data_IF_433965030160
#
_entry.id   IF_433965030160
#
_cell.length_a   1.000
_cell.length_b   1.000
_cell.length_c   1.000
_cell.angle_alpha   90.00
_cell.angle_beta   90.00
_cell.angle_gamma   90.00
#
_symmetry.space_group_name_H-M   'P 1'
#
loop_
_entity.id
_entity.type
_entity.pdbx_description
1 polymer ?
#
# COMPACT_ATOMS: atom_id res chain seq x y z
N UNK A 1 -16.63 15.73 11.60
CA UNK A 1 -17.13 15.94 10.42
C UNK A 1 -16.18 14.83 9.53
N UNK A 2 -14.43 14.74 10.36
CA UNK A 2 -13.80 13.85 9.60
C UNK A 2 -14.64 12.35 9.19
N UNK A 3 -14.86 11.71 10.51
CA UNK A 3 -15.73 10.33 10.80
C UNK A 3 -16.45 10.02 9.80
N UNK A 4 -17.55 11.27 9.64
CA UNK A 4 -18.54 11.16 8.66
C UNK A 4 -18.26 10.79 7.00
N UNK A 5 -17.19 11.48 6.88
CA UNK A 5 -16.89 11.09 5.26
C UNK A 5 -16.23 9.71 5.16
N UNK A 6 -15.30 10.07 6.38
CA UNK A 6 -14.54 8.50 6.42
C UNK A 6 -15.68 7.31 5.84
N UNK A 7 -16.76 7.06 6.40
CA UNK A 7 -17.79 6.11 6.98
C UNK A 7 -18.22 5.97 5.26
N UNK A 8 -18.81 7.71 4.71
CA UNK A 8 -19.31 7.66 3.46
C UNK A 8 -18.30 6.90 2.67
N UNK A 9 -17.19 7.15 2.48
CA UNK A 9 -16.18 6.61 1.73
C UNK A 9 -15.89 5.00 1.69
N UNK A 10 -16.50 4.41 3.11
CA UNK A 10 -16.39 2.86 3.22
C UNK A 10 -17.08 2.06 2.79
N UNK A 11 -18.74 2.79 2.86
CA UNK A 11 -19.40 2.52 2.37
C UNK A 11 -19.78 2.30 1.25
N UNK A 12 -19.32 3.10 -0.16
CA UNK A 12 -19.10 3.83 -1.41
C UNK A 12 -18.08 2.21 -2.13
N UNK A 13 -16.94 2.35 -1.17
CA UNK A 13 -15.92 1.24 -1.22
C UNK A 13 -16.66 -0.43 -0.95
N UNK A 14 -17.61 -0.32 -0.17
CA UNK A 14 -18.79 -1.90 0.06
C UNK A 14 -20.04 -1.67 -0.94
N UNK A 15 -19.97 -0.96 -1.80
CA UNK A 15 -21.10 -1.16 -2.68
C UNK A 15 -20.68 -0.76 -3.57
N UNK A 16 -20.61 0.43 -4.62
CA UNK A 16 -20.41 0.85 -5.91
C UNK A 16 -19.52 0.84 -6.64
N UNK A 17 -18.46 0.29 -5.63
CA UNK A 17 -16.55 0.97 -6.12
C UNK A 17 -16.47 -0.60 -5.86
N UNK A 18 -16.62 -1.98 -5.01
CA UNK A 18 -16.50 -3.32 -5.40
C UNK A 18 -15.69 -3.88 -6.12
N UNK A 19 -16.28 -3.45 -7.35
CA UNK A 19 -15.18 -3.82 -8.71
C UNK A 19 -14.27 -3.04 -9.28
N UNK A 20 -13.66 -2.42 -8.41
CA UNK A 20 -12.86 -1.54 -8.42
C UNK A 20 -11.74 -1.77 -7.44
N UNK A 21 -12.10 -1.80 -6.63
CA UNK A 21 -11.94 -2.33 -5.16
C UNK A 21 -11.00 -3.45 -5.00
N UNK A 22 -9.57 -3.89 -4.56
CA UNK A 22 -9.19 -5.42 -4.11
C UNK A 22 -8.78 -5.34 -2.72
N UNK A 23 -8.98 -6.28 -2.35
CA UNK A 23 -8.24 -6.67 -0.72
C UNK A 23 -6.42 -6.79 -0.75
N UNK A 24 -5.78 -5.78 -0.32
CA UNK A 24 -4.65 -5.83 -0.21
C UNK A 24 -3.93 -6.32 1.14
N UNK A 25 -3.15 -7.41 1.01
CA UNK A 25 -2.40 -7.74 2.35
C UNK A 25 -0.96 -6.46 2.46
N UNK A 26 -0.60 -5.75 3.34
CA UNK A 26 0.58 -5.43 3.35
C UNK A 26 1.34 -6.29 5.03
N UNK A 27 2.47 -6.42 4.63
CA UNK A 27 3.58 -7.27 5.63
C UNK A 27 4.46 -6.57 5.68
N UNK A 28 5.00 -6.18 6.71
CA UNK A 28 6.07 -5.07 7.53
C UNK A 28 7.17 -6.38 8.05
N UNK A 29 8.22 -6.79 7.21
CA UNK A 29 9.04 -7.43 7.91
C UNK A 29 10.05 -6.23 8.57
N UNK A 30 10.32 -6.20 10.25
CA UNK A 30 11.28 -5.87 10.71
C UNK A 30 12.31 -6.80 11.43
N UNK A 31 13.50 -6.19 10.73
CA UNK A 31 14.69 -6.82 11.60
C UNK A 31 15.17 -6.38 12.46
N UNK A 32 14.82 -6.95 13.78
CA UNK A 32 15.45 -5.77 14.74
C UNK A 32 16.79 -6.67 15.70
N UNK A 33 17.59 -6.26 15.35
CA UNK A 33 18.89 -6.76 15.68
C UNK A 33 19.44 -6.83 17.22
N UNK A 34 19.23 -8.28 17.96
CA UNK A 34 19.42 -7.74 19.20
C UNK A 34 20.78 -8.06 19.55
N UNK A 35 21.39 -6.87 20.10
CA UNK A 35 22.59 -5.96 20.46
C UNK A 35 23.40 -7.29 21.48
N UNK A 36 22.80 -7.77 21.92
CA UNK A 36 22.96 -8.54 23.85
C UNK A 36 23.08 -9.78 23.16
N UNK A 37 22.05 -10.78 22.40
CA UNK A 37 21.92 -12.24 22.12
C UNK A 37 22.64 -12.68 20.78
N UNK A 38 23.50 -11.05 20.00
CA UNK A 38 24.34 -12.03 18.21
C UNK A 38 22.60 -12.69 17.59
N UNK A 39 21.82 -12.42 17.72
CA UNK A 39 20.48 -12.84 17.05
C UNK A 39 20.14 -11.71 16.72
N UNK A 40 19.01 -12.18 14.98
CA UNK A 40 18.33 -11.19 14.11
C UNK A 40 16.63 -12.15 14.73
N UNK A 41 15.92 -11.20 15.12
CA UNK A 41 14.47 -11.37 15.28
C UNK A 41 13.67 -10.50 14.38
N UNK A 42 12.96 -11.75 13.39
CA UNK A 42 11.93 -10.78 12.80
C UNK A 42 10.91 -11.06 12.98
N UNK A 43 10.57 -10.04 12.94
CA UNK A 43 8.99 -9.51 13.47
C UNK A 43 8.07 -9.45 12.11
N UNK A 44 7.65 -10.14 11.88
CA UNK A 44 6.50 -9.49 10.37
C UNK A 44 4.95 -9.01 11.03
N UNK A 45 5.01 -8.28 10.47
CA UNK A 45 3.47 -7.55 11.02
C UNK A 45 2.37 -7.32 9.83
N UNK A 46 1.40 -7.81 9.76
CA UNK A 46 0.16 -8.49 8.32
C UNK A 46 -0.68 -7.59 8.54
N UNK A 47 -1.01 -6.35 8.16
CA UNK A 47 -2.59 -5.75 7.92
C UNK A 47 -3.11 -5.97 6.54
N UNK A 48 -4.49 -5.87 6.99
CA UNK A 48 -5.44 -6.16 5.49
C UNK A 48 -6.57 -4.92 5.53
N UNK A 49 -6.61 -4.87 4.46
CA UNK A 49 -7.36 -3.64 4.03
C UNK A 49 -7.57 -3.97 2.62
N UNK A 50 -8.69 -2.58 2.11
CA UNK A 50 -8.73 -2.50 0.80
C UNK A 50 -8.13 -1.09 0.08
N UNK A 51 -7.90 -1.44 -0.90
CA UNK A 51 -6.74 -0.48 -1.99
C UNK A 51 -7.57 -0.37 -3.75
N UNK A 52 -7.43 0.49 -4.02
CA UNK A 52 -7.51 1.09 -5.61
C UNK A 52 -6.31 -0.22 -6.02
N UNK A 53 -6.06 -0.91 -6.89
CA UNK A 53 -4.93 -1.91 -7.40
C UNK A 53 -4.77 -1.89 -8.64
N UNK A 54 -3.61 -2.18 -9.16
CA UNK A 54 -3.06 -2.40 -10.88
C UNK A 54 -3.09 -1.70 -11.29
N UNK A 55 -3.16 0.25 -10.87
CA UNK A 55 -3.19 1.10 -11.75
C UNK A 55 -2.07 1.39 -12.65
N UNK A 56 -1.92 1.84 -13.91
CA UNK A 56 -0.90 2.15 -14.74
C UNK A 56 -0.69 3.20 -14.08
N UNK A 57 0.71 3.69 -14.28
CA UNK A 57 0.88 5.04 -14.16
C UNK A 57 1.01 5.36 -15.73
N UNK A 58 0.52 6.96 -15.60
CA UNK A 58 0.49 7.69 -16.47
C UNK A 58 1.90 7.98 -17.78
N UNK A 59 1.87 8.34 -18.37
CA UNK A 59 3.45 8.20 -19.68
C UNK A 59 3.90 9.65 -19.12
N UNK A 60 2.96 10.59 -18.64
CA UNK A 60 4.28 11.79 -18.22
C UNK A 60 4.86 11.20 -16.98
N UNK A 61 3.76 11.21 -15.95
CA UNK A 61 4.52 10.44 -15.03
C UNK A 61 5.65 9.55 -14.86
N UNK A 62 5.34 8.43 -15.92
CA UNK A 62 6.67 7.31 -15.99
C UNK A 62 7.92 7.91 -16.34
N UNK A 63 7.69 9.53 -17.60
CA UNK A 63 8.84 10.24 -17.89
C UNK A 63 9.05 10.66 -17.08
N UNK A 64 8.60 11.87 -15.52
CA UNK A 64 9.22 12.29 -15.06
C UNK A 64 9.78 11.79 -13.83
N UNK A 65 9.07 10.55 -13.86
CA UNK A 65 9.44 9.93 -12.46
C UNK A 65 10.91 8.65 -12.75
N UNK A 66 10.94 8.49 -13.82
CA UNK A 66 11.92 7.11 -14.54
C UNK A 66 11.57 6.14 -14.07
N UNK A 67 10.28 5.65 -13.68
CA UNK A 67 9.52 4.35 -13.39
C UNK A 67 9.28 3.99 -14.47
N UNK A 68 9.88 2.32 -14.23
CA UNK A 68 9.79 1.61 -15.06
C UNK A 68 8.49 0.63 -15.48
N UNK A 69 8.03 0.53 -17.14
CA UNK A 69 6.99 0.19 -17.21
C UNK A 69 6.80 -0.78 -16.26
N UNK A 70 7.53 -1.72 -15.54
CA UNK A 70 6.96 -2.88 -15.12
C UNK A 70 6.53 -2.86 -13.68
N UNK A 71 6.43 -1.26 -13.13
CA UNK A 71 5.83 -1.03 -11.89
C UNK A 71 4.79 -0.59 -11.84
N UNK A 72 3.61 -0.98 -10.98
CA UNK A 72 2.51 -0.66 -10.60
C UNK A 72 2.27 0.44 -10.15
N UNK A 73 0.85 1.00 -9.71
CA UNK A 73 0.78 1.76 -8.76
C UNK A 73 -0.77 1.31 -7.97
N UNK A 74 -0.38 1.47 -6.75
CA UNK A 74 -1.41 0.87 -6.03
C UNK A 74 -1.86 2.35 -5.33
N UNK A 75 -3.60 2.81 -4.62
CA UNK A 75 -3.96 3.54 -3.88
C UNK A 75 -4.43 3.25 -2.66
N UNK A 76 -3.91 3.19 -1.27
CA UNK A 76 -4.55 2.36 -0.03
C UNK A 76 -5.02 3.61 0.28
N UNK A 77 -6.42 3.60 1.25
CA UNK A 77 -6.87 4.21 2.01
C UNK A 77 -6.27 4.32 3.72
N UNK A 78 -5.88 5.37 4.32
CA UNK A 78 -5.72 4.92 5.31
C UNK A 78 -6.94 4.83 6.78
N UNK A 79 -8.24 4.95 5.92
CA UNK A 79 -8.75 4.38 7.08
C UNK A 79 -8.66 2.75 7.08
N UNK A 80 -8.44 2.03 5.52
CA UNK A 80 -8.28 0.76 6.12
C UNK A 80 -7.17 -0.37 6.99
N UNK A 81 -5.86 0.51 6.46
CA UNK A 81 -4.36 0.30 6.97
C UNK A 81 -4.24 1.60 7.70
N UNK A 82 -4.55 1.16 9.36
CA UNK A 82 -3.88 2.28 10.24
C UNK A 82 -2.37 2.72 10.24
N UNK A 83 -1.55 2.15 9.48
CA UNK A 83 -0.24 1.91 9.28
C UNK A 83 0.42 2.63 8.24
N UNK A 84 1.21 3.69 7.89
CA UNK A 84 2.11 3.84 6.70
C UNK A 84 2.49 2.93 6.19
N UNK A 85 2.59 2.42 4.55
CA UNK A 85 3.20 2.02 3.89
C UNK A 85 4.59 2.52 4.13
N UNK A 86 5.68 1.82 4.28
CA UNK A 86 7.29 2.00 3.91
C UNK A 86 7.73 1.50 2.84
N UNK A 87 8.66 2.07 2.07
CA UNK A 87 9.67 1.18 1.06
C UNK A 87 10.45 -0.05 1.44
N UNK A 88 10.06 -1.16 0.85
CA UNK A 88 10.74 -2.41 1.09
C UNK A 88 9.19 -3.02 1.55
N UNK A 89 8.49 -2.72 2.30
CA UNK A 89 7.40 -3.43 2.85
C UNK A 89 6.52 -4.17 1.26
N UNK A 90 5.97 -5.62 1.96
CA UNK A 90 5.70 -6.23 0.77
C UNK A 90 3.90 -6.20 0.59
N UNK A 91 3.78 -6.21 -0.19
CA UNK A 91 2.17 -5.77 -0.80
C UNK A 91 1.85 -7.14 -1.57
N UNK A 92 0.55 -7.63 -1.07
CA UNK A 92 -0.62 -8.69 -1.76
C UNK A 92 -1.49 -8.59 -1.91
N UNK A 93 -1.66 -8.66 -3.23
CA UNK A 93 -2.88 -8.48 -4.48
C UNK A 93 -4.11 -9.51 -4.59
N UNK A 94 -3.85 -10.55 -4.05
CA UNK A 94 -4.12 -11.98 -4.52
C UNK A 94 -3.54 -12.46 -5.30
N UNK A 95 -2.45 -11.72 -6.10
CA UNK A 95 -1.87 -12.53 -7.33
C UNK A 95 -0.22 -12.55 -6.80
N UNK A 96 0.15 -12.71 -5.68
CA UNK A 96 1.58 -12.79 -5.60
C UNK A 96 1.84 -11.39 -4.89
N UNK A 97 3.30 -11.73 -4.07
CA UNK A 97 3.96 -10.52 -3.36
C UNK A 97 4.99 -9.72 -4.22
N UNK A 98 4.44 -7.95 -3.93
CA UNK A 98 5.36 -7.36 -4.74
C UNK A 98 6.01 -6.37 -3.63
N UNK A 99 7.07 -5.86 -4.12
CA UNK A 99 7.52 -4.65 -3.15
C UNK A 99 7.23 -3.19 -3.50
N UNK A 100 7.36 -2.59 -2.31
CA UNK A 100 6.77 -1.37 -2.06
C UNK A 100 8.52 -0.65 -2.39
N UNK A 101 7.85 0.04 -3.47
CA UNK A 101 9.63 0.82 -4.53
C UNK A 101 9.70 2.26 -3.15
N UNK A 102 7.87 2.78 -3.72
CA UNK A 102 8.11 4.15 -3.59
C UNK A 102 6.27 4.61 -2.71
N UNK A 103 6.40 5.33 -1.78
CA UNK A 103 5.40 5.52 -1.16
C UNK A 103 5.20 7.36 -0.99
N UNK A 104 3.96 7.54 -1.52
CA UNK A 104 3.39 9.09 -1.41
C UNK A 104 2.35 9.50 -0.75
N UNK A 105 2.47 10.27 0.29
CA UNK A 105 1.30 10.23 1.19
C UNK A 105 0.41 11.96 -0.06
N UNK A 106 -0.87 11.31 0.26
CA UNK A 106 -2.47 12.41 -0.25
C UNK A 106 -1.78 13.60 0.77
N UNK A 107 -1.88 15.30 0.32
CA UNK A 107 -1.75 16.24 0.93
C UNK A 107 -2.82 16.54 1.94
N UNK A 108 -4.01 15.76 1.96
CA UNK A 108 -4.68 15.48 2.66
C UNK A 108 -5.26 14.73 3.82
N UNK A 109 -3.99 13.81 3.82
CA UNK A 109 -3.53 12.91 4.16
C UNK A 109 -5.14 11.92 4.52
N UNK A 110 -5.75 11.51 3.24
CA UNK A 110 -6.85 10.28 2.91
C UNK A 110 -6.15 8.96 2.47
N UNK A 111 -5.20 9.20 1.82
CA UNK A 111 -4.38 8.41 0.73
C UNK A 111 -3.39 7.79 0.80
N UNK A 112 -2.94 6.87 0.78
CA UNK A 112 -1.23 6.73 0.46
C UNK A 112 -1.58 6.19 -0.89
N UNK A 113 -0.23 6.77 -2.13
CA UNK A 113 0.13 6.44 -3.28
C UNK A 113 1.49 5.96 -3.29
N UNK A 114 1.05 4.13 -3.71
CA UNK A 114 2.01 3.36 -3.65
C UNK A 114 2.42 2.82 -5.14
N UNK A 115 4.13 3.34 -5.10
CA UNK A 115 4.86 2.34 -6.34
C UNK A 115 5.23 0.96 -5.79
N UNK A 116 4.86 -0.12 -6.35
CA UNK A 116 5.18 -1.15 -6.27
C UNK A 116 5.57 -2.12 -7.35
N UNK A 117 6.73 -2.91 -6.91
CA UNK A 117 7.11 -3.70 -8.23
C UNK A 117 6.80 -5.42 -8.08
N UNK A 118 6.58 -6.12 -8.73
CA UNK A 118 6.50 -7.49 -8.52
C UNK A 118 7.70 -8.34 -8.57
N UNK A 119 7.91 -9.10 -7.89
CA UNK A 119 9.15 -9.55 -7.00
C UNK A 119 9.14 -11.01 -8.29
#
# INVERSE_FOLDING_TARGET
MRGNIQAKIGAALSGKLTGATQSITLKRVTKVADKIKGTFTEAADEYQGRGVCRLSWKAQEMAALNIPQTDGKAVILQNEIPVAPKQGDWLDFGDGWCVIINVRQDPIGAAWIVQYRKA
#
